data_IF_214743726264
#
_entry.id   IF_214743726264
#
_cell.length_a   1.000
_cell.length_b   1.000
_cell.length_c   1.000
_cell.angle_alpha   90.00
_cell.angle_beta   90.00
_cell.angle_gamma   90.00
#
_symmetry.space_group_name_H-M   'P 1'
#
loop_
_entity.id
_entity.type
_entity.pdbx_description
1 polymer ?
#
# COMPACT_ATOMS: atom_id res chain seq x y z
N UNK A 1 -8.97 -3.70 -1.59
CA UNK A 1 -7.81 -3.68 -2.76
C UNK A 1 -8.76 -3.10 -3.94
N UNK A 2 -9.43 -3.59 -3.95
CA UNK A 2 -10.42 -3.07 -5.36
C UNK A 2 -10.69 -1.39 -5.53
N UNK A 3 -11.36 -1.60 -4.28
CA UNK A 3 -11.49 0.53 -4.16
C UNK A 3 -10.77 1.50 -3.88
N UNK A 4 -9.71 1.09 -2.85
CA UNK A 4 -8.88 2.22 -3.11
C UNK A 4 -8.23 1.81 -4.53
N UNK A 5 -7.62 0.92 -5.15
CA UNK A 5 -7.12 1.32 -6.75
C UNK A 5 -8.47 2.18 -7.41
N UNK A 6 -9.18 1.50 -7.45
CA UNK A 6 -10.58 2.35 -8.31
C UNK A 6 -10.87 3.82 -7.87
N UNK A 7 -10.73 4.13 -6.36
CA UNK A 7 -10.71 5.86 -6.00
C UNK A 7 -9.17 6.59 -6.55
N UNK A 8 -8.10 6.01 -6.88
CA UNK A 8 -6.77 6.49 -6.55
C UNK A 8 -6.79 6.39 -8.16
N UNK A 9 -6.55 5.88 -8.86
CA UNK A 9 -6.71 5.75 -10.29
C UNK A 9 -7.20 7.38 -11.11
N UNK A 10 -8.60 7.42 -10.61
CA UNK A 10 -9.73 8.36 -11.28
C UNK A 10 -8.40 9.83 -11.31
N UNK A 11 -7.61 9.90 -9.84
CA UNK A 11 -6.22 11.26 -10.23
C UNK A 11 -5.11 11.10 -10.64
N UNK A 12 -5.30 10.34 -12.35
CA UNK A 12 -4.15 10.17 -12.91
C UNK A 12 -2.75 10.09 -11.96
N UNK A 13 -2.83 8.87 -11.16
CA UNK A 13 -1.41 8.96 -9.86
C UNK A 13 -1.31 7.55 -10.98
N UNK A 14 0.28 7.27 -10.75
CA UNK A 14 0.78 6.36 -10.81
C UNK A 14 1.09 5.34 -9.66
N UNK A 15 0.31 4.18 -10.36
CA UNK A 15 -0.30 3.46 -9.22
C UNK A 15 0.39 1.88 -9.04
N UNK A 16 1.55 1.24 -7.87
CA UNK A 16 1.79 0.26 -7.79
C UNK A 16 1.39 -0.29 -7.17
N UNK A 17 0.80 -1.66 -7.00
CA UNK A 17 0.32 -2.24 -6.21
C UNK A 17 0.84 -3.62 -5.72
N UNK A 18 1.79 -3.68 -4.44
CA UNK A 18 2.46 -5.07 -3.96
C UNK A 18 1.49 -5.67 -3.11
N UNK A 19 1.75 -6.98 -3.61
CA UNK A 19 0.82 -8.01 -3.19
C UNK A 19 1.73 -9.15 -3.07
N UNK A 20 1.16 -10.84 -3.16
CA UNK A 20 1.79 -11.80 -2.66
C UNK A 20 1.08 -12.73 -3.71
N UNK A 21 1.67 -13.49 -3.82
CA UNK A 21 1.99 -14.48 -4.89
C UNK A 21 0.40 -15.46 -4.68
N UNK A 22 0.13 -15.49 -3.97
CA UNK A 22 -1.10 -16.50 -3.22
C UNK A 22 -2.14 -15.53 -4.20
N UNK A 23 -2.44 -14.21 -3.81
CA UNK A 23 -3.49 -13.01 -4.73
C UNK A 23 -3.96 -13.42 -6.36
N UNK A 24 -3.02 -14.13 -6.60
CA UNK A 24 -3.22 -15.08 -8.11
C UNK A 24 -4.09 -15.89 -8.04
N UNK A 25 -4.35 -16.78 -6.91
CA UNK A 25 -5.10 -18.19 -6.63
C UNK A 25 -6.19 -17.60 -6.70
N UNK A 26 -6.90 -18.31 -7.66
CA UNK A 26 -7.95 -17.98 -7.52
C UNK A 26 -9.43 -18.52 -5.76
N UNK A 27 -9.53 -17.87 -4.89
CA UNK A 27 -10.21 -17.94 -4.14
C UNK A 27 -11.18 -16.77 -3.85
N UNK A 28 -11.88 -17.03 -2.41
CA UNK A 28 -12.80 -16.26 -1.84
C UNK A 28 -12.59 -15.19 -2.01
N UNK A 29 -11.51 -14.72 -1.40
CA UNK A 29 -10.83 -13.31 -1.15
C UNK A 29 -9.98 -12.31 -2.37
N UNK A 30 -9.59 -13.21 -3.55
CA UNK A 30 -9.23 -13.29 -4.42
C UNK A 30 -9.37 -13.47 -6.00
N UNK A 31 -10.75 -13.13 -6.04
CA UNK A 31 -11.24 -13.77 -7.64
C UNK A 31 -10.59 -12.97 -9.34
N UNK A 32 -10.34 -13.56 -9.66
CA UNK A 32 -9.46 -13.31 -10.84
C UNK A 32 -10.02 -12.41 -11.69
N UNK A 33 -10.96 -11.61 -11.91
CA UNK A 33 -11.99 -10.93 -12.65
C UNK A 33 -11.89 -9.95 -12.05
N UNK A 34 -11.73 -9.52 -10.96
CA UNK A 34 -11.41 -8.33 -9.79
C UNK A 34 -10.03 -8.05 -9.94
N UNK A 35 -9.09 -9.37 -9.90
CA UNK A 35 -7.63 -9.13 -10.16
C UNK A 35 -7.37 -8.63 -11.45
N UNK A 36 -8.02 -9.21 -12.60
CA UNK A 36 -7.47 -8.36 -13.93
C UNK A 36 -8.29 -7.29 -14.31
N UNK A 37 -9.24 -6.84 -13.69
CA UNK A 37 -9.89 -5.26 -13.64
C UNK A 37 -8.60 -4.59 -12.96
N UNK A 38 -8.07 -4.42 -12.01
CA UNK A 38 -7.53 -3.96 -11.05
C UNK A 38 -6.20 -3.67 -11.85
N UNK A 39 -5.70 -4.82 -12.41
CA UNK A 39 -4.10 -4.59 -13.40
C UNK A 39 -4.27 -3.38 -14.51
N UNK A 40 -5.17 -3.36 -15.11
CA UNK A 40 -5.50 -2.33 -15.90
C UNK A 40 -5.50 -1.20 -15.62
N UNK A 41 -5.39 -0.83 -14.17
CA UNK A 41 -5.38 0.28 -13.74
C UNK A 41 -4.65 0.43 -12.69
N UNK A 42 -3.37 -0.22 -12.70
CA UNK A 42 -2.17 0.04 -11.55
C UNK A 42 -1.11 -1.25 -12.31
N UNK A 43 -0.07 -0.61 -11.63
CA UNK A 43 1.45 -1.74 -11.76
C UNK A 43 0.99 -3.18 -10.74
N UNK A 44 1.79 -4.34 -11.08
CA UNK A 44 1.61 -5.14 -10.20
C UNK A 44 3.12 -5.34 -9.85
N UNK A 45 3.24 -5.98 -8.68
CA UNK A 45 4.68 -6.61 -8.31
C UNK A 45 4.16 -7.75 -6.99
N UNK A 46 4.10 -8.67 -7.41
CA UNK A 46 3.29 -9.98 -6.68
C UNK A 46 5.25 -10.83 -6.00
N UNK A 47 5.26 -10.01 -4.64
CA UNK A 47 6.42 -11.20 -4.00
C UNK A 47 5.98 -12.56 -3.86
N UNK A 48 6.97 -13.29 -3.61
CA UNK A 48 6.48 -14.48 -2.37
C UNK A 48 6.23 -14.33 -1.33
N UNK A 49 5.55 -15.58 -0.95
CA UNK A 49 4.69 -15.38 0.27
C UNK A 49 5.22 -15.35 1.12
N UNK A 50 6.00 -14.11 1.60
CA UNK A 50 7.18 -14.30 2.62
C UNK A 50 6.48 -12.87 3.89
N UNK A 51 6.67 -13.25 5.44
CA UNK A 51 5.73 -12.33 6.43
C UNK A 51 6.31 -11.02 6.13
N UNK A 52 7.58 -10.35 5.34
CA UNK A 52 8.52 -9.32 5.34
C UNK A 52 8.01 -8.56 4.23
N UNK A 53 6.75 -8.49 4.17
CA UNK A 53 6.79 -7.39 2.14
C UNK A 53 6.96 -6.10 2.49
N UNK A 54 6.66 -5.80 3.54
CA UNK A 54 6.31 -3.97 4.32
C UNK A 54 8.27 -3.37 4.05
N UNK A 55 8.97 -4.62 3.44
CA UNK A 55 10.41 -3.70 3.11
C UNK A 55 10.06 -3.52 1.57
N UNK A 56 9.38 -3.95 0.77
CA UNK A 56 9.45 -3.69 -0.19
C UNK A 56 7.93 -2.40 -0.75
N UNK A 57 7.19 -2.01 0.54
CA UNK A 57 6.36 -1.17 0.22
C UNK A 57 7.55 -0.06 0.72
N UNK A 58 8.10 0.22 1.87
CA UNK A 58 9.44 1.32 2.54
C UNK A 58 10.56 1.63 1.01
N UNK A 59 11.00 0.52 0.57
CA UNK A 59 11.58 0.71 -0.51
C UNK A 59 10.87 1.25 -1.48
N UNK A 60 9.97 0.99 -2.51
CA UNK A 60 9.24 1.26 -3.28
C UNK A 60 9.04 2.96 -3.32
N UNK A 61 8.66 3.20 -2.36
CA UNK A 61 7.93 4.46 -1.66
C UNK A 61 8.79 5.37 -1.46
N UNK A 62 10.09 4.96 -0.78
CA UNK A 62 11.03 6.20 -0.24
C UNK A 62 12.31 5.98 -2.02
N UNK A 63 12.24 5.00 -2.81
CA UNK A 63 13.08 5.30 -4.20
C UNK A 63 12.77 6.12 -5.16
N UNK A 64 11.35 6.51 -5.22
CA UNK A 64 10.30 6.90 -5.88
C UNK A 64 9.81 8.48 -5.52
N UNK A 65 10.83 8.50 -4.87
CA UNK A 65 11.16 9.91 -4.34
C UNK A 65 9.85 10.73 -3.35
N UNK A 66 10.49 12.14 -2.68
CA UNK A 66 9.40 12.89 -1.89
C UNK A 66 7.74 12.96 -2.63
N UNK A 67 7.31 12.78 -3.65
CA UNK A 67 5.73 12.82 -3.95
C UNK A 67 5.18 11.96 -3.90
N UNK A 68 5.99 10.40 -3.59
CA UNK A 68 5.46 9.18 -3.50
C UNK A 68 4.33 9.43 -2.25
N UNK A 69 3.48 8.85 -2.26
CA UNK A 69 2.40 8.32 -1.53
C UNK A 69 2.31 6.53 -1.26
N UNK A 70 2.07 6.32 0.26
CA UNK A 70 2.04 5.18 0.26
C UNK A 70 0.47 4.71 0.89
N UNK A 71 -0.41 3.75 0.60
CA UNK A 71 -1.54 3.06 1.36
C UNK A 71 -1.06 1.80 2.19
N UNK A 72 -1.28 1.61 3.34
CA UNK A 72 -1.08 0.35 3.99
C UNK A 72 -1.82 0.82 5.64
N UNK A 73 -2.57 -0.69 6.01
CA UNK A 73 -3.23 -0.32 7.66
C UNK A 73 -2.46 -0.94 8.29
N UNK A 74 -1.20 -0.85 7.98
CA UNK A 74 -0.35 -1.86 9.17
C UNK A 74 0.30 -0.16 9.62
N UNK A 75 0.66 -0.33 10.80
CA UNK A 75 0.95 1.03 11.76
C UNK A 75 2.63 0.80 11.21
N UNK A 76 3.99 -0.20 10.51
CA UNK A 76 5.02 -0.28 10.69
C UNK A 76 5.70 -0.30 11.91
N UNK A 77 5.25 -1.18 12.86
CA UNK A 77 5.69 -0.83 14.53
C UNK A 77 7.18 -1.86 14.40
N UNK A 78 7.23 -2.64 13.62
CA UNK A 78 8.14 -3.44 13.99
C UNK A 78 9.64 -2.88 13.06
N UNK A 79 9.19 -2.43 12.18
CA UNK A 79 10.44 -1.45 11.62
C UNK A 79 10.69 -0.54 11.99
N UNK A 80 10.05 0.18 12.97
CA UNK A 80 10.19 1.49 13.38
C UNK A 80 11.17 0.90 14.66
N UNK A 81 11.20 -0.06 15.47
CA UNK A 81 11.83 -0.80 16.50
C UNK A 81 13.15 -1.16 16.20
N UNK A 82 13.15 -1.48 14.95
CA UNK A 82 14.54 -2.00 14.27
C UNK A 82 15.37 -0.62 14.04
N UNK A 83 14.85 0.44 14.29
CA UNK A 83 15.60 1.68 14.28
C UNK A 83 16.22 2.26 15.64
N UNK A 84 17.96 1.79 15.45
CA UNK A 84 18.50 1.99 16.56
C UNK A 84 18.62 3.42 17.28
N UNK A 85 19.01 4.68 16.24
CA UNK A 85 18.92 6.17 17.21
C UNK A 85 17.62 6.60 16.99
N UNK A 86 17.55 7.57 18.07
CA UNK A 86 16.31 8.39 18.29
C UNK A 86 16.10 9.50 16.74
N UNK A 87 17.30 9.64 16.24
CA UNK A 87 16.95 10.95 15.41
C UNK A 87 15.94 10.30 13.91
N UNK A 88 16.90 9.16 13.59
CA UNK A 88 16.34 8.38 12.34
C UNK A 88 14.74 7.75 13.09
N UNK A 89 14.63 7.29 14.14
CA UNK A 89 12.93 6.84 14.48
C UNK A 89 11.99 8.07 14.54
N UNK A 90 12.42 9.55 14.76
CA UNK A 90 11.91 11.13 14.58
C UNK A 90 11.70 11.37 13.45
N UNK A 91 12.65 11.54 12.25
CA UNK A 91 12.66 11.19 11.05
C UNK A 91 11.57 10.25 10.09
N UNK A 92 11.81 9.09 10.44
CA UNK A 92 11.01 7.93 9.94
C UNK A 92 9.24 8.41 10.36
N UNK A 93 9.55 8.31 11.60
CA UNK A 93 7.68 9.26 12.15
C UNK A 93 7.23 10.59 11.45
N UNK A 94 8.37 11.58 11.17
CA UNK A 94 7.63 12.70 10.02
C UNK A 94 7.53 12.39 8.63
N UNK A 95 8.71 11.56 8.28
CA UNK A 95 8.38 11.24 6.34
C UNK A 95 6.91 10.38 6.57
N UNK A 96 6.60 9.00 7.66
CA UNK A 96 5.15 8.13 7.90
C UNK A 96 3.69 9.73 7.83
N UNK A 97 4.06 10.37 8.43
CA UNK A 97 3.56 11.22 8.68
C UNK A 97 2.82 11.63 7.42
N UNK A 98 3.72 11.99 6.24
CA UNK A 98 3.25 13.16 5.37
C UNK A 98 3.21 12.07 3.99
N UNK A 99 3.62 10.81 4.17
CA UNK A 99 3.45 10.42 2.62
C UNK A 99 2.49 9.06 3.07
N UNK A 100 2.01 8.60 3.91
CA UNK A 100 1.33 7.45 4.63
C UNK A 100 -0.30 8.06 4.04
N UNK A 101 -0.95 7.42 3.28
CA UNK A 101 -2.56 7.99 2.87
C UNK A 101 -3.23 6.69 4.10
N UNK A 102 -3.74 7.81 5.07
CA UNK A 102 -5.11 6.92 5.77
C UNK A 102 -6.17 7.01 5.09
N UNK A 103 -6.91 5.89 5.61
CA UNK A 103 -8.28 5.59 5.15
C UNK A 103 -9.24 5.06 5.40
N UNK A 104 -10.59 5.13 5.83
CA UNK A 104 -11.57 4.30 6.52
C UNK A 104 -12.20 3.50 5.42
N UNK A 105 -13.28 2.54 5.98
CA UNK A 105 -14.39 1.91 5.11
C UNK A 105 -15.39 3.56 5.45
N UNK A 106 -16.22 3.64 4.41
CA UNK A 106 -17.56 4.07 4.65
C UNK A 106 -18.62 3.58 5.42
N UNK A 107 -19.06 4.31 6.62
CA UNK A 107 -20.59 3.86 6.96
C UNK A 107 -21.52 3.76 6.04
N UNK A 108 -21.82 4.33 5.15
CA UNK A 108 -22.58 4.30 4.14
C UNK A 108 -22.36 3.33 3.09
N UNK A 109 -21.48 2.20 3.41
CA UNK A 109 -21.09 0.82 2.06
C UNK A 109 -20.55 0.87 0.75
N UNK A 110 -20.13 2.05 0.11
CA UNK A 110 -19.66 2.67 -1.09
C UNK A 110 -18.75 3.01 -1.18
N UNK A 111 -17.25 3.50 -0.43
CA UNK A 111 -16.28 4.25 -0.77
C UNK A 111 -15.38 3.67 0.50
N UNK A 112 -13.94 3.57 -0.07
CA UNK A 112 -12.90 4.65 0.69
C UNK A 112 -12.78 6.11 1.15
N UNK A 113 -12.78 6.44 1.78
CA UNK A 113 -12.21 7.71 2.23
C UNK A 113 -11.02 8.13 2.80
N UNK A 114 -10.09 8.78 1.87
CA UNK A 114 -9.22 8.90 2.33
C UNK A 114 -9.07 10.16 3.65
N UNK A 115 -8.43 9.85 4.57
CA UNK A 115 -8.02 10.88 5.47
C UNK A 115 -7.02 12.00 5.50
#
# INVERSE_FOLDING_TARGET
LFDAVNCLAKGNARLLVLGRKHMLSNSSNWKREIMKEIQNKAEFFFAENISEDDAFLLYATLQSGKHCKFVTRDFLRDHKACLSDSVTRHLFRKWQRGHQIAFSHSTEGKGIKFL
#
